data_IF_509267742202
#
_entry.id   IF_509267742202
#
_cell.length_a   1.000
_cell.length_b   1.000
_cell.length_c   1.000
_cell.angle_alpha   90.00
_cell.angle_beta   90.00
_cell.angle_gamma   90.00
#
_symmetry.space_group_name_H-M   'P 1'
#
loop_
_entity.id
_entity.type
_entity.pdbx_description
1 polymer ?
#
# COMPACT_ATOMS: atom_id res chain seq x y z
N UNK A 1 3.12 -9.72 -14.15
CA UNK A 1 2.69 -9.00 -13.03
C UNK A 1 3.74 -9.07 -12.02
N UNK A 2 4.40 -7.57 -11.84
CA UNK A 2 5.75 -7.86 -10.95
C UNK A 2 5.43 -6.62 -9.83
N UNK A 3 5.40 -7.56 -8.82
CA UNK A 3 5.41 -7.03 -7.47
C UNK A 3 6.74 -6.52 -6.89
N UNK A 4 6.71 -5.20 -6.98
CA UNK A 4 7.63 -4.66 -6.58
C UNK A 4 7.34 -4.00 -5.13
N UNK A 5 7.76 -4.42 -4.20
CA UNK A 5 7.11 -3.86 -2.40
C UNK A 5 8.29 -3.61 -2.36
N UNK A 6 8.70 -1.94 -2.00
CA UNK A 6 9.44 -1.64 -1.23
C UNK A 6 8.76 -0.83 0.04
N UNK A 7 9.41 -1.12 1.43
CA UNK A 7 8.74 -0.34 2.80
C UNK A 7 9.94 1.31 2.45
N UNK A 8 9.58 1.73 2.02
CA UNK A 8 10.23 3.42 3.17
C UNK A 8 10.00 3.41 4.81
N UNK A 9 11.04 3.77 5.02
CA UNK A 9 10.70 3.89 6.66
C UNK A 9 11.75 5.58 6.81
N UNK A 10 10.59 5.89 7.30
CA UNK A 10 11.17 7.24 8.42
C UNK A 10 11.40 7.15 9.71
N UNK A 11 12.95 7.29 9.79
CA UNK A 11 13.53 6.89 11.12
C UNK A 11 13.51 8.27 12.25
N UNK A 12 13.16 9.48 11.22
CA UNK A 12 12.82 10.74 11.97
C UNK A 12 11.67 10.58 13.20
N UNK A 13 10.60 9.97 12.77
CA UNK A 13 9.76 9.69 13.72
C UNK A 13 9.29 8.77 14.96
N UNK A 14 10.30 8.41 15.18
CA UNK A 14 10.32 7.10 16.05
C UNK A 14 11.16 7.34 17.42
N UNK A 15 12.22 8.64 17.43
CA UNK A 15 13.14 9.16 18.40
C UNK A 15 11.91 8.85 20.19
N UNK A 16 12.22 7.76 20.75
CA UNK A 16 11.70 7.79 22.03
C UNK A 16 10.68 6.36 22.37
N UNK A 17 10.07 5.58 21.69
CA UNK A 17 9.21 4.47 21.53
C UNK A 17 10.08 3.16 21.93
N UNK A 18 9.65 2.61 23.76
CA UNK A 18 10.32 1.53 23.82
C UNK A 18 9.42 0.14 23.33
N UNK A 19 8.49 0.24 22.35
CA UNK A 19 8.11 -1.08 21.65
C UNK A 19 7.76 -0.68 20.14
N UNK A 20 8.14 -0.67 18.99
CA UNK A 20 7.82 -0.32 17.66
C UNK A 20 6.80 -1.59 16.66
N UNK A 21 5.84 -0.52 17.25
CA UNK A 21 4.85 -1.30 16.30
C UNK A 21 5.11 -0.02 15.29
N UNK A 22 5.29 0.02 13.95
CA UNK A 22 5.56 0.55 13.07
C UNK A 22 4.18 0.59 12.13
N UNK A 23 3.69 1.83 12.45
CA UNK A 23 2.50 2.42 11.38
C UNK A 23 2.90 2.33 9.95
N UNK A 24 2.14 1.18 8.88
CA UNK A 24 2.29 1.42 7.85
C UNK A 24 1.38 1.97 6.61
N UNK A 25 1.52 2.98 5.51
CA UNK A 25 0.74 3.63 4.83
C UNK A 25 0.71 2.90 3.60
N UNK A 26 -0.26 1.92 3.15
CA UNK A 26 -0.49 1.34 1.95
C UNK A 26 -0.72 2.44 0.89
N UNK A 27 0.05 2.74 -0.46
CA UNK A 27 -0.30 3.58 -1.15
C UNK A 27 -0.65 2.79 -2.50
N UNK A 28 -1.95 2.61 -2.77
CA UNK A 28 -2.34 2.32 -4.26
C UNK A 28 -2.87 3.15 -5.09
N UNK A 29 -1.80 3.52 -6.28
CA UNK A 29 -2.24 4.10 -7.51
C UNK A 29 -3.64 3.61 -8.18
N UNK A 30 -4.53 4.34 -8.80
CA UNK A 30 -5.29 3.04 -9.64
C UNK A 30 -6.39 3.82 -10.75
N UNK A 31 -5.82 3.45 -11.31
CA UNK A 31 -6.49 4.01 -12.88
C UNK A 31 -6.80 2.51 -13.86
N UNK A 32 -8.04 2.62 -14.46
CA UNK A 32 -8.82 2.00 -15.28
C UNK A 32 -8.12 0.43 -14.57
N UNK A 33 -8.14 -0.04 -13.44
CA UNK A 33 -7.38 -1.34 -12.93
C UNK A 33 -8.97 -2.43 -12.68
N UNK A 34 -10.25 -2.53 -12.97
CA UNK A 34 -11.56 -2.78 -13.26
C UNK A 34 -11.19 -4.42 -12.80
N UNK A 35 -10.33 -4.97 -13.51
CA UNK A 35 -10.43 -6.44 -13.39
C UNK A 35 -9.16 -7.36 -12.42
N UNK A 36 -8.47 -5.95 -11.52
CA UNK A 36 -7.37 -6.62 -11.13
C UNK A 36 -7.50 -6.23 -9.31
N UNK A 37 -8.24 -5.03 -9.53
CA UNK A 37 -8.05 -4.22 -8.42
C UNK A 37 -8.82 -5.07 -7.33
N UNK A 38 -10.18 -5.80 -7.21
CA UNK A 38 -10.34 -6.67 -6.11
C UNK A 38 -9.65 -7.78 -5.79
N UNK A 39 -8.73 -9.05 -6.51
CA UNK A 39 -7.73 -9.63 -5.85
C UNK A 39 -6.66 -8.59 -5.72
N UNK A 40 -6.44 -7.58 -5.32
CA UNK A 40 -5.11 -6.73 -5.02
C UNK A 40 -5.44 -6.31 -3.58
N UNK A 41 -6.74 -5.50 -3.75
CA UNK A 41 -7.42 -5.36 -2.40
C UNK A 41 -7.56 -6.26 -1.68
N UNK A 42 -8.13 -7.35 -1.59
CA UNK A 42 -8.29 -8.90 -0.79
C UNK A 42 -6.86 -9.55 -0.65
N UNK A 43 -5.92 -9.36 -1.07
CA UNK A 43 -4.46 -9.78 -0.75
C UNK A 43 -3.83 -8.68 0.42
N UNK A 44 -4.11 -7.30 0.44
CA UNK A 44 -3.43 -6.28 1.35
C UNK A 44 -4.61 -6.21 2.40
N UNK A 45 -5.74 -6.29 2.81
CA UNK A 45 -6.97 -6.75 3.54
C UNK A 45 -6.74 -8.14 4.43
N UNK A 46 -5.67 -8.82 3.60
CA UNK A 46 -5.48 -10.40 4.74
C UNK A 46 -4.64 -10.61 4.82
N UNK A 47 -3.69 -9.08 4.77
CA UNK A 47 -2.20 -8.86 5.53
C UNK A 47 -2.49 -8.80 7.26
N UNK A 48 -1.82 -10.17 7.96
CA UNK A 48 -2.00 -10.30 9.65
C UNK A 48 -1.38 -8.88 10.51
N UNK A 49 -0.64 -7.85 9.85
CA UNK A 49 -0.38 -6.48 10.36
C UNK A 49 -1.55 -5.49 10.53
N UNK A 50 -1.91 -4.94 11.93
CA UNK A 50 -2.89 -4.40 12.06
C UNK A 50 -3.21 -3.07 12.02
N UNK A 51 -1.30 -2.39 12.43
CA UNK A 51 -1.06 -1.22 12.09
C UNK A 51 -1.12 -0.21 11.07
N UNK A 52 -1.89 -0.24 9.97
CA UNK A 52 -1.81 -0.15 8.68
C UNK A 52 -3.25 0.55 7.85
N UNK A 53 -3.19 1.50 7.23
CA UNK A 53 -3.91 2.26 6.71
C UNK A 53 -3.72 1.79 5.07
N UNK A 54 -4.83 2.48 3.96
CA UNK A 54 -4.85 2.21 2.90
C UNK A 54 -5.42 3.24 2.21
N UNK A 55 -4.65 3.93 1.41
CA UNK A 55 -4.67 5.06 0.84
C UNK A 55 -5.02 4.46 -0.58
N UNK A 56 -6.00 4.66 -1.29
CA UNK A 56 -6.80 4.27 -2.51
C UNK A 56 -6.73 5.59 -3.21
N UNK A 57 -5.38 6.15 -4.53
CA UNK A 57 -5.03 6.89 -5.16
C UNK A 57 -6.19 7.06 -6.47
N UNK A 58 -7.60 7.28 -6.45
CA UNK A 58 -8.08 7.21 -7.94
C UNK A 58 -7.91 8.76 -8.53
N UNK A 59 -6.87 8.12 -10.04
CA UNK A 59 -6.51 8.97 -10.75
C UNK A 59 -7.10 9.00 -11.97
N UNK A 60 -8.75 9.33 -12.16
CA UNK A 60 -9.24 9.38 -13.02
C UNK A 60 -9.82 8.27 -14.00
N UNK A 61 -9.93 6.72 -13.18
CA UNK A 61 -10.38 5.71 -13.96
C UNK A 61 -11.99 6.16 -14.59
N UNK A 62 -11.89 5.55 -16.31
CA UNK A 62 -13.28 5.67 -17.21
C UNK A 62 -14.17 3.95 -16.33
N UNK A 63 -13.54 3.15 -16.00
CA UNK A 63 -14.28 2.09 -15.46
C UNK A 63 -14.74 1.94 -14.49
N UNK A 64 -15.40 0.76 -14.20
CA UNK A 64 -15.65 0.22 -12.44
C UNK A 64 -14.50 0.64 -11.32
N UNK A 65 -13.18 0.53 -11.46
CA UNK A 65 -12.17 0.74 -10.50
C UNK A 65 -13.04 1.68 -9.31
N UNK A 66 -13.50 3.16 -9.67
CA UNK A 66 -14.30 3.96 -8.84
C UNK A 66 -14.76 3.21 -7.79
N UNK A 67 -16.03 2.18 -8.46
CA UNK A 67 -16.81 2.00 -7.73
C UNK A 67 -16.37 1.10 -6.62
N UNK A 68 -15.51 0.08 -7.37
CA UNK A 68 -14.93 -0.76 -6.63
C UNK A 68 -14.04 -0.41 -4.99
N UNK A 69 -13.59 0.58 -5.42
CA UNK A 69 -12.69 1.51 -4.38
C UNK A 69 -14.01 2.24 -3.15
N UNK A 70 -14.91 2.46 -3.56
CA UNK A 70 -16.29 3.58 -2.61
C UNK A 70 -16.24 2.35 -1.84
N UNK A 71 -16.53 0.94 -2.88
CA UNK A 71 -17.34 -0.44 -2.04
C UNK A 71 -16.10 -0.78 -0.66
N UNK A 72 -14.91 -0.92 -0.86
CA UNK A 72 -14.08 -1.23 -0.19
C UNK A 72 -13.48 -0.10 1.30
N UNK A 73 -13.85 0.86 0.94
CA UNK A 73 -13.58 2.24 1.42
C UNK A 73 -15.16 2.23 2.71
N UNK A 74 -16.24 1.72 2.36
CA UNK A 74 -17.29 1.59 3.19
C UNK A 74 -17.47 0.46 4.04
N UNK A 75 -16.72 -0.67 3.84
CA UNK A 75 -16.51 -2.04 3.95
C UNK A 75 -15.59 -1.75 5.34
N UNK A 76 -14.70 -1.31 5.31
CA UNK A 76 -13.14 -1.21 6.01
C UNK A 76 -12.48 0.13 6.08
N UNK A 77 -13.18 0.49 7.68
CA UNK A 77 -12.44 1.71 8.11
C UNK A 77 -10.93 1.76 8.17
N UNK A 78 -10.12 1.51 7.96
CA UNK A 78 -8.45 1.69 7.54
C UNK A 78 -8.22 1.75 6.12
N UNK A 79 -9.35 1.59 5.30
CA UNK A 79 -8.85 2.30 4.04
C UNK A 79 -9.65 3.46 3.79
N UNK A 80 -9.18 4.85 2.72
CA UNK A 80 -9.98 5.94 2.36
C UNK A 80 -9.44 6.24 0.88
N UNK A 81 -10.31 6.85 0.22
CA UNK A 81 -9.68 7.28 -1.11
C UNK A 81 -9.59 8.71 -1.28
N UNK A 82 -8.61 8.74 -2.05
CA UNK A 82 -8.22 10.31 -2.70
C UNK A 82 -8.28 10.38 -3.75
N UNK A 83 -8.64 11.92 -4.50
CA UNK A 83 -9.04 11.41 -5.77
C UNK A 83 -7.77 12.26 -6.33
N UNK A 84 -6.68 12.09 -6.83
CA UNK A 84 -5.80 12.92 -7.92
C UNK A 84 -6.05 13.30 -9.52
N UNK A 85 -6.15 14.81 -9.84
CA UNK A 85 -6.91 14.71 -11.12
C UNK A 85 -5.29 15.20 -11.82
N UNK A 86 -4.36 15.18 -11.58
CA UNK A 86 -2.95 14.92 -12.45
C UNK A 86 -2.60 13.65 -12.53
N UNK A 87 -3.10 13.42 -13.84
CA UNK A 87 -2.97 11.96 -14.24
C UNK A 87 -1.62 11.23 -14.39
N UNK A 88 -1.12 10.14 -14.22
CA UNK A 88 0.20 10.02 -14.05
C UNK A 88 0.43 9.11 -12.68
N UNK A 89 0.87 7.80 -12.99
CA UNK A 89 1.16 6.96 -11.77
C UNK A 89 2.52 7.42 -10.27
N UNK A 90 2.94 8.73 -11.25
CA UNK A 90 3.95 9.44 -10.55
C UNK A 90 3.18 10.20 -9.40
N UNK A 91 2.40 10.80 -9.98
CA UNK A 91 1.74 11.98 -9.66
C UNK A 91 0.89 11.39 -8.56
N UNK A 92 0.03 9.65 -8.53
CA UNK A 92 -0.85 9.30 -7.78
C UNK A 92 -0.18 8.81 -6.33
N UNK A 93 1.33 8.25 -6.84
CA UNK A 93 2.26 8.12 -5.65
C UNK A 93 2.76 9.03 -5.11
N UNK A 94 2.78 10.43 -5.66
CA UNK A 94 3.04 11.64 -4.39
C UNK A 94 1.93 12.22 -4.14
N UNK A 95 0.98 12.20 -4.21
CA UNK A 95 -0.51 12.54 -3.55
C UNK A 95 -0.58 11.56 -2.35
N UNK A 96 -0.10 10.33 -2.74
CA UNK A 96 -0.35 9.57 -1.21
C UNK A 96 0.81 9.96 -0.56
N UNK A 97 1.65 10.15 -0.68
CA UNK A 97 3.04 11.01 0.28
C UNK A 97 2.56 11.50 0.85
N UNK A 98 2.19 12.64 0.05
CA UNK A 98 1.72 13.83 0.99
C UNK A 98 0.55 14.03 1.82
N UNK A 99 -0.31 12.38 2.20
CA UNK A 99 -1.64 12.29 2.84
C UNK A 99 -1.38 11.59 3.48
N UNK A 100 -0.09 10.43 3.91
CA UNK A 100 0.06 9.22 4.29
C UNK A 100 0.81 9.90 6.12
N UNK A 101 0.30 8.78 6.94
CA UNK A 101 0.46 8.83 8.40
C UNK A 101 1.11 7.91 9.17
N UNK A 102 1.23 7.06 8.47
CA UNK A 102 2.44 5.78 8.86
C UNK A 102 3.81 6.33 8.76
N UNK A 103 4.47 5.54 9.74
CA UNK A 103 6.24 5.68 10.05
C UNK A 103 6.80 5.46 8.55
N UNK A 104 6.23 4.26 7.73
CA UNK A 104 6.56 3.30 6.93
C UNK A 104 5.57 3.40 5.76
N UNK A 105 5.91 3.28 4.46
CA UNK A 105 5.15 3.86 3.18
C UNK A 105 5.58 2.50 2.16
N UNK A 106 4.80 1.69 1.91
CA UNK A 106 4.61 0.66 1.16
C UNK A 106 3.96 1.04 -0.11
N UNK A 107 3.86 0.55 -1.45
CA UNK A 107 3.33 1.25 -2.74
C UNK A 107 2.88 -0.52 -3.21
N UNK A 108 1.55 -0.06 -3.31
CA UNK A 108 1.00 -1.74 -4.51
C UNK A 108 0.82 -1.23 -5.54
N UNK A 109 1.03 -1.58 -6.42
CA UNK A 109 -0.06 -1.78 -7.59
C UNK A 109 -1.29 -2.35 -8.01
N UNK A 110 -2.15 -1.24 -8.30
CA UNK A 110 -3.28 -2.24 -8.41
C UNK A 110 -3.59 -3.46 -8.80
N UNK A 111 -2.73 -3.73 -9.97
CA UNK A 111 -2.70 -4.89 -10.78
C UNK A 111 -1.84 -6.15 -9.93
N UNK A 112 -1.31 -6.12 -8.92
CA UNK A 112 -0.11 -6.48 -8.32
C UNK A 112 -1.32 -7.53 -6.76
N UNK A 113 -0.65 -8.42 -6.63
CA UNK A 113 -0.92 -9.78 -5.42
C UNK A 113 -0.13 -9.73 -4.82
N UNK A 114 -0.55 -9.92 -3.32
CA UNK A 114 0.65 -9.87 -2.22
C UNK A 114 0.36 -11.45 -1.96
N UNK A 115 1.55 -12.32 -1.59
CA UNK A 115 1.93 -13.80 -2.12
C UNK A 115 1.27 -14.49 -1.05
N UNK A 116 1.66 -13.59 0.31
CA UNK A 116 1.15 -14.56 1.87
C UNK A 116 0.68 -13.20 2.32
N UNK A 117 -0.20 -13.34 3.68
CA UNK A 117 -0.93 -12.46 5.03
C UNK A 117 0.44 -12.52 5.47
N UNK A 118 1.74 -12.49 5.20
CA UNK A 118 2.76 -12.43 6.61
C UNK A 118 4.02 -10.98 6.11
N UNK A 119 3.09 -10.42 4.69
CA UNK A 119 4.32 -9.79 4.19
C UNK A 119 4.99 -8.20 4.78
N UNK A 120 3.48 -7.74 5.39
CA UNK A 120 3.60 -6.39 5.83
C UNK A 120 4.89 -6.95 7.01
N UNK A 121 4.39 -7.87 8.37
CA UNK A 121 4.84 -8.13 9.30
C UNK A 121 6.44 -8.71 9.14
N UNK A 122 6.72 -9.55 7.75
CA UNK A 122 8.18 -9.42 7.41
C UNK A 122 8.56 -8.30 7.26
N UNK A 123 8.46 -7.64 6.73
CA UNK A 123 8.96 -6.35 6.02
C UNK A 123 9.17 -5.34 7.30
N UNK A 124 8.35 -4.99 8.31
CA UNK A 124 8.46 -4.73 9.42
C UNK A 124 9.60 -5.03 10.41
N UNK A 125 9.67 -6.32 10.67
CA UNK A 125 10.63 -7.15 11.33
C UNK A 125 12.28 -7.04 10.51
N UNK A 126 11.61 -6.81 9.09
CA UNK A 126 13.55 -6.76 8.40
C UNK A 126 13.96 -5.32 9.04
N UNK A 127 12.93 -4.32 8.84
CA UNK A 127 13.41 -2.54 9.04
C UNK A 127 13.60 -2.49 10.58
N UNK A 128 13.05 -3.16 11.46
CA UNK A 128 13.65 -2.96 12.86
C UNK A 128 14.98 -3.59 13.17
N UNK A 129 14.65 -5.16 12.86
CA UNK A 129 16.23 -5.66 12.77
C UNK A 129 18.05 -4.80 12.29
N UNK A 130 17.41 -4.98 10.99
CA UNK A 130 18.31 -4.39 10.03
C UNK A 130 18.22 -2.41 10.29
N UNK A 131 18.00 -2.13 10.82
CA UNK A 131 17.64 -0.23 10.59
C UNK A 131 18.31 -0.01 9.02
N UNK A 132 17.55 -0.67 8.65
CA UNK A 132 17.32 -0.06 6.83
C UNK A 132 16.50 0.54 6.47
N UNK A 133 16.63 1.76 5.87
CA UNK A 133 15.53 3.05 5.51
C UNK A 133 14.53 2.53 4.46
N UNK A 134 15.08 1.75 3.71
CA UNK A 134 14.51 0.86 2.65
C UNK A 134 14.57 -1.01 2.55
N UNK A 135 13.38 -1.21 2.74
CA UNK A 135 13.16 -3.02 2.72
C UNK A 135 12.63 -3.13 1.57
N UNK A 136 13.64 -4.33 0.15
CA UNK A 136 12.88 -4.84 -1.05
C UNK A 136 12.25 -5.99 -0.48
N UNK A 137 11.10 -6.64 -1.03
CA UNK A 137 10.78 -8.01 -1.17
C UNK A 137 11.30 -8.69 -2.61
N UNK A 138 11.32 -9.90 -2.56
CA UNK A 138 11.66 -10.76 -3.96
C UNK A 138 9.57 -10.63 -4.60
N UNK A 139 9.94 -10.64 -5.75
CA UNK A 139 8.65 -10.64 -6.35
C UNK A 139 9.06 -12.43 -7.65
N UNK A 140 7.34 -12.48 -7.73
CA UNK A 140 7.31 -13.92 -8.70
C UNK A 140 6.35 -13.15 -10.12
N UNK A 141 6.39 -13.76 -10.59
CA UNK A 141 5.15 -13.72 -12.00
C UNK A 141 4.08 -14.63 -11.85
N UNK A 142 3.13 -14.51 -11.74
CA UNK A 142 1.60 -14.98 -11.64
C UNK A 142 1.39 -15.92 -13.06
N UNK A 143 2.09 -15.16 -13.83
CA UNK A 143 1.81 -15.50 -15.37
C UNK A 143 2.92 -15.82 -16.23
N UNK A 144 3.03 -16.58 -16.74
CA UNK A 144 4.16 -17.11 -18.34
C UNK A 144 2.92 -17.08 -19.18
#
# INVERSE_FOLDING_TARGET
>A
MTVKLAFLYNSLRTEGRSELIIKVSVIIPVYNAESFLRPCLNSVISQNYKDSEIILIENGSEDGSRTICEEYAERFENIRIITETQRGTAMARQRGLDVCKGEAVVFVDADDVLPSPDVFSKMAECLEKTKADIVCGEYSRLWE
#
